data_IF_529648061720
#
_entry.id   IF_529648061720
#
_cell.length_a   1.000
_cell.length_b   1.000
_cell.length_c   1.000
_cell.angle_alpha   90.00
_cell.angle_beta   90.00
_cell.angle_gamma   90.00
#
_symmetry.space_group_name_H-M   'P 1'
#
loop_
_entity.id
_entity.type
_entity.pdbx_description
1 polymer ?
#
# COMPACT_ATOMS: atom_id res chain seq x y z
N UNK A 1 3.75 7.20 -19.75
CA UNK A 1 2.77 7.89 -19.42
C UNK A 1 2.76 8.46 -18.18
N UNK A 2 2.46 9.87 -17.87
CA UNK A 2 3.05 10.66 -16.67
C UNK A 2 2.04 10.02 -15.41
N UNK A 3 2.88 9.70 -14.58
CA UNK A 3 1.71 9.25 -13.19
C UNK A 3 0.73 11.06 -12.40
N UNK A 4 0.32 11.56 -13.08
CA UNK A 4 -0.47 12.47 -11.98
C UNK A 4 -0.86 12.82 -10.86
N UNK A 5 -0.18 12.57 -9.43
CA UNK A 5 -0.33 12.80 -8.36
C UNK A 5 -1.72 13.63 -7.86
N UNK A 6 -1.65 14.74 -8.42
CA UNK A 6 -2.31 16.03 -8.07
C UNK A 6 -2.31 17.02 -8.92
N UNK A 7 -3.05 17.77 -9.31
CA UNK A 7 -2.81 19.20 -10.03
C UNK A 7 -4.57 19.99 -9.77
N UNK A 8 -3.99 20.93 -9.88
CA UNK A 8 -4.62 22.56 -9.43
C UNK A 8 -5.31 23.28 -10.85
N UNK A 9 -6.50 23.19 -10.91
CA UNK A 9 -7.34 24.47 -11.74
C UNK A 9 -8.01 25.49 -11.35
N UNK A 10 -7.53 26.60 -11.26
CA UNK A 10 -8.23 27.58 -10.25
C UNK A 10 -8.18 27.23 -9.01
N UNK A 11 -9.53 26.89 -8.40
CA UNK A 11 -9.81 27.07 -6.71
C UNK A 11 -10.02 25.23 -6.71
N UNK A 12 -9.74 24.72 -7.82
CA UNK A 12 -10.19 22.67 -7.97
C UNK A 12 -9.15 22.21 -7.74
N UNK A 13 -9.11 21.34 -6.51
CA UNK A 13 -8.00 20.32 -6.44
C UNK A 13 -8.23 18.98 -6.94
N UNK A 14 -7.70 18.55 -7.55
CA UNK A 14 -8.22 17.23 -8.57
C UNK A 14 -7.01 16.59 -7.66
N UNK A 15 -7.76 15.26 -6.99
CA UNK A 15 -6.66 14.11 -6.35
C UNK A 15 -6.94 12.81 -7.03
N UNK A 16 -5.60 12.14 -7.19
CA UNK A 16 -6.02 10.73 -7.64
C UNK A 16 -6.35 9.97 -6.05
N UNK A 17 -7.51 9.14 -5.86
CA UNK A 17 -7.98 8.40 -5.04
C UNK A 17 -6.72 7.40 -4.66
N UNK A 18 -6.17 6.93 -5.51
CA UNK A 18 -5.32 5.40 -5.64
C UNK A 18 -4.09 5.42 -4.92
N UNK A 19 -3.45 7.13 -4.94
CA UNK A 19 -2.55 7.76 -3.49
C UNK A 19 -3.15 7.30 -2.51
N UNK A 20 -4.42 7.34 -2.23
CA UNK A 20 -4.68 6.92 -0.60
C UNK A 20 -4.88 5.50 -0.68
N UNK A 21 -5.65 5.01 -1.36
CA UNK A 21 -5.99 3.85 -1.30
C UNK A 21 -5.94 2.62 -2.38
N UNK A 22 -4.61 2.10 -2.19
CA UNK A 22 -3.78 1.29 -3.66
C UNK A 22 -4.46 0.02 -3.79
N UNK A 23 -5.72 0.19 -4.03
CA UNK A 23 -6.30 -1.09 -4.04
C UNK A 23 -6.96 -1.15 -5.57
N UNK A 24 -8.06 -2.11 -6.16
CA UNK A 24 -8.96 -2.02 -7.09
C UNK A 24 -9.96 -1.67 -6.48
N UNK A 25 -11.55 -1.12 -6.91
CA UNK A 25 -12.89 -0.30 -6.59
C UNK A 25 -13.08 -1.84 -6.03
N UNK A 26 -12.81 -3.11 -6.68
CA UNK A 26 -13.52 -4.15 -6.64
C UNK A 26 -13.19 -4.47 -5.32
N UNK A 27 -11.79 -4.61 -4.66
CA UNK A 27 -11.54 -4.98 -3.04
C UNK A 27 -11.97 -3.96 -2.06
N UNK A 28 -12.06 -2.32 -2.49
CA UNK A 28 -12.42 -1.50 -1.92
C UNK A 28 -13.90 -2.08 -1.47
N UNK A 29 -14.34 -2.10 -2.31
CA UNK A 29 -16.44 -2.39 -1.87
C UNK A 29 -16.19 -3.41 -0.98
N UNK A 30 -15.14 -4.63 -1.44
CA UNK A 30 -15.65 -5.61 -0.72
C UNK A 30 -14.63 -5.85 0.38
N UNK A 31 -14.09 -5.07 0.96
CA UNK A 31 -13.39 -4.87 2.27
C UNK A 31 -14.79 -3.85 3.18
N UNK A 32 -15.73 -3.07 2.15
CA UNK A 32 -16.80 -2.23 3.15
C UNK A 32 -17.99 -3.25 3.56
N UNK A 33 -17.98 -4.31 2.54
CA UNK A 33 -19.25 -5.34 2.30
C UNK A 33 -18.69 -6.29 3.87
N UNK A 34 -17.75 -6.42 4.09
CA UNK A 34 -17.34 -7.71 5.36
C UNK A 34 -17.32 -6.97 6.70
N UNK A 35 -17.06 -5.04 6.30
CA UNK A 35 -16.34 -4.58 7.54
C UNK A 35 -18.16 -4.41 8.16
N UNK A 36 -19.26 -5.06 7.40
CA UNK A 36 -20.86 -4.25 7.56
C UNK A 36 -20.78 -3.01 7.26
N UNK A 37 -20.36 -2.46 6.30
CA UNK A 37 -20.78 -0.37 6.15
C UNK A 37 -22.23 -0.66 5.98
N UNK A 38 -22.82 0.45 6.25
CA UNK A 38 -24.42 0.71 6.01
C UNK A 38 -24.27 1.12 4.40
N UNK A 39 -23.44 1.67 3.93
CA UNK A 39 -23.80 2.02 2.59
C UNK A 39 -24.49 3.41 2.42
N UNK A 40 -24.75 4.32 3.36
CA UNK A 40 -25.52 5.31 3.54
C UNK A 40 -25.33 6.49 2.28
N UNK A 41 -24.50 6.99 1.55
CA UNK A 41 -24.37 7.67 1.02
C UNK A 41 -24.87 7.15 -0.51
N UNK A 42 -24.59 5.55 -0.97
CA UNK A 42 -25.33 4.58 -1.88
C UNK A 42 -26.26 4.43 -1.76
N UNK A 43 -26.74 3.93 -0.98
CA UNK A 43 -28.54 4.04 -0.50
C UNK A 43 -29.02 4.97 -0.73
N UNK A 44 -28.75 6.66 -0.45
CA UNK A 44 -29.32 7.64 -0.75
C UNK A 44 -29.52 7.97 -2.25
N UNK A 45 -28.15 8.02 -2.66
CA UNK A 45 -28.43 8.41 -4.12
C UNK A 45 -28.92 7.43 -5.07
N UNK A 46 -29.26 5.82 -4.64
CA UNK A 46 -30.26 4.90 -5.34
C UNK A 46 -31.55 4.20 -4.39
N UNK A 47 -32.00 5.56 -3.76
CA UNK A 47 -33.14 5.32 -2.83
C UNK A 47 -34.20 4.77 -3.88
N UNK A 48 -34.37 5.07 -5.06
CA UNK A 48 -35.64 5.45 -5.94
C UNK A 48 -35.65 3.76 -6.77
N UNK A 49 -34.81 3.08 -6.39
CA UNK A 49 -34.54 1.98 -6.72
C UNK A 49 -34.21 0.82 -6.44
N UNK A 50 -35.14 0.06 -6.07
CA UNK A 50 -35.33 -1.47 -5.44
C UNK A 50 -34.76 -2.79 -5.48
N UNK A 51 -33.93 -2.13 -7.18
CA UNK A 51 -32.36 -3.16 -7.39
C UNK A 51 -31.46 -2.68 -7.22
N UNK A 52 -31.36 -1.61 -6.41
CA UNK A 52 -29.97 -1.21 -6.47
C UNK A 52 -29.25 -1.97 -5.70
N UNK A 53 -29.15 -2.93 -4.58
CA UNK A 53 -28.47 -4.00 -4.33
C UNK A 53 -27.60 -4.82 -5.12
N UNK A 54 -27.82 -5.04 -6.48
CA UNK A 54 -26.80 -5.15 -7.69
C UNK A 54 -26.13 -4.34 -7.76
N UNK A 55 -25.79 -3.45 -8.10
CA UNK A 55 -24.74 -2.41 -8.28
C UNK A 55 -23.95 -2.38 -6.89
N UNK A 56 -23.70 -3.03 -5.99
CA UNK A 56 -23.10 -2.77 -4.25
C UNK A 56 -21.88 -3.86 -4.72
N UNK A 57 -21.67 -3.79 -5.66
CA UNK A 57 -20.50 -3.91 -6.44
C UNK A 57 -19.73 -3.49 -7.51
N UNK A 58 -18.48 -3.40 -7.94
CA UNK A 58 -18.16 -3.49 -9.24
C UNK A 58 -18.66 -3.88 -10.23
N UNK A 59 -18.83 -3.36 -11.01
CA UNK A 59 -19.79 -3.90 -12.73
C UNK A 59 -18.31 -4.07 -13.61
N UNK A 60 -19.07 -4.89 -14.50
CA UNK A 60 -18.20 -5.52 -15.68
C UNK A 60 -18.47 -5.19 -17.15
N UNK A 61 -17.62 -4.72 -17.49
CA UNK A 61 -17.85 -3.92 -18.77
C UNK A 61 -16.76 -3.93 -20.17
N UNK A 62 -17.69 -4.35 -21.80
CA UNK A 62 -16.49 -4.86 -22.44
C UNK A 62 -15.63 -3.81 -23.03
N UNK A 63 -14.89 -3.47 -22.32
CA UNK A 63 -13.63 -2.39 -22.65
C UNK A 63 -13.28 -2.67 -24.54
N UNK A 64 -13.07 -3.86 -24.85
CA UNK A 64 -12.61 -3.98 -26.40
C UNK A 64 -13.55 -3.98 -27.42
N UNK A 65 -14.66 -4.47 -26.68
CA UNK A 65 -16.38 -4.02 -27.72
C UNK A 65 -16.59 -3.02 -28.17
N UNK A 66 -16.25 -1.09 -27.34
CA UNK A 66 -16.61 -0.66 -26.93
C UNK A 66 -15.92 0.33 -27.95
N UNK A 67 -14.86 0.29 -28.91
CA UNK A 67 -13.62 0.45 -29.91
C UNK A 67 -14.34 1.90 -30.69
N UNK A 68 -15.80 1.76 -31.00
CA UNK A 68 -16.84 2.84 -31.86
C UNK A 68 -18.01 3.84 -30.78
N UNK A 69 -17.77 4.84 -31.37
CA UNK A 69 -18.95 5.73 -30.75
C UNK A 69 -20.47 4.91 -30.95
N UNK A 70 -20.58 4.24 -32.26
CA UNK A 70 -21.87 4.40 -33.06
C UNK A 70 -22.63 2.51 -32.25
N UNK A 71 -21.50 2.26 -31.65
CA UNK A 71 -21.77 0.72 -30.95
C UNK A 71 -22.40 1.38 -29.50
N UNK A 72 -22.72 2.65 -29.42
CA UNK A 72 -23.45 3.16 -27.75
C UNK A 72 -25.04 2.67 -28.31
N UNK A 73 -25.47 3.19 -29.53
CA UNK A 73 -26.70 2.67 -30.02
C UNK A 73 -27.20 1.52 -30.18
N UNK A 74 -26.46 0.30 -29.75
CA UNK A 74 -27.06 -0.87 -29.39
C UNK A 74 -27.56 -1.38 -28.47
N UNK A 75 -28.79 -2.38 -29.15
CA UNK A 75 -29.76 -2.56 -28.36
C UNK A 75 -29.69 -3.71 -27.73
N UNK A 76 -29.10 -4.82 -27.75
CA UNK A 76 -28.96 -5.69 -27.27
C UNK A 76 -27.17 -6.15 -26.62
N UNK A 77 -27.28 -6.41 -25.28
CA UNK A 77 -26.38 -7.01 -24.31
C UNK A 77 -25.54 -7.90 -25.20
N UNK A 78 -24.17 -7.67 -25.27
CA UNK A 78 -22.86 -7.98 -26.15
C UNK A 78 -22.76 -9.69 -25.59
N UNK A 79 -22.35 -10.11 -26.69
CA UNK A 79 -22.29 -11.68 -26.36
C UNK A 79 -20.65 -11.98 -25.56
N UNK A 80 -20.78 -12.71 -24.54
CA UNK A 80 -19.73 -13.04 -23.33
C UNK A 80 -18.38 -12.94 -24.27
N UNK A 81 -17.99 -13.12 -25.28
CA UNK A 81 -16.33 -13.44 -26.28
C UNK A 81 -16.01 -11.78 -26.28
N UNK A 82 -17.29 -10.99 -26.07
CA UNK A 82 -16.59 -10.05 -26.29
C UNK A 82 -16.32 -8.91 -24.70
N UNK A 83 -16.45 -9.75 -23.92
CA UNK A 83 -15.39 -9.27 -22.67
C UNK A 83 -14.19 -9.63 -22.44
N UNK A 84 -13.75 -10.08 -23.30
CA UNK A 84 -11.83 -10.62 -23.15
C UNK A 84 -11.06 -9.62 -23.01
N UNK A 85 -10.69 -9.57 -22.00
CA UNK A 85 -9.72 -8.69 -21.29
C UNK A 85 -8.45 -8.59 -22.31
N UNK A 86 -8.16 -7.50 -22.78
CA UNK A 86 -6.64 -7.95 -23.73
C UNK A 86 -5.47 -7.56 -22.70
N UNK A 87 -5.40 -6.58 -21.47
CA UNK A 87 -4.82 -6.33 -20.90
C UNK A 87 -4.19 -7.95 -20.00
N UNK A 88 -5.09 -8.23 -19.51
CA UNK A 88 -5.25 -9.70 -18.11
C UNK A 88 -4.45 -10.77 -19.53
N UNK A 89 -5.39 -10.68 -20.69
CA UNK A 89 -5.47 -12.54 -21.35
C UNK A 89 -6.52 -13.06 -20.54
N UNK A 90 -7.25 -12.74 -20.15
CA UNK A 90 -8.26 -13.58 -19.49
C UNK A 90 -9.73 -13.20 -20.00
N UNK A 91 -10.44 -14.41 -20.08
CA UNK A 91 -12.28 -14.17 -20.46
C UNK A 91 -12.64 -13.87 -19.17
N UNK A 92 -13.81 -13.13 -19.46
CA UNK A 92 -14.63 -12.62 -18.06
C UNK A 92 -15.22 -14.70 -17.54
N UNK A 93 -15.05 -14.38 -15.95
CA UNK A 93 -16.06 -15.23 -15.37
C UNK A 93 -17.62 -15.39 -15.94
N UNK A 94 -17.84 -17.03 -15.66
CA UNK A 94 -19.64 -16.70 -16.38
C UNK A 94 -20.49 -16.35 -15.13
N UNK A 95 -19.86 -15.73 -13.65
CA UNK A 95 -20.74 -15.50 -12.69
C UNK A 95 -20.67 -13.80 -13.09
N UNK A 96 -19.47 -13.09 -13.40
CA UNK A 96 -19.72 -11.70 -14.12
C UNK A 96 -20.29 -11.43 -14.84
N UNK A 97 -20.47 -12.72 -16.05
CA UNK A 97 -21.04 -12.27 -17.06
C UNK A 97 -21.96 -12.33 -16.93
N UNK A 98 -23.10 -13.22 -16.32
CA UNK A 98 -24.47 -13.32 -15.75
C UNK A 98 -24.82 -12.28 -15.10
N UNK A 99 -24.33 -11.55 -14.03
CA UNK A 99 -24.30 -10.57 -13.35
C UNK A 99 -24.80 -9.30 -14.13
N UNK A 100 -23.21 -8.91 -14.75
CA UNK A 100 -23.56 -7.42 -15.61
C UNK A 100 -24.97 -7.89 -16.65
N UNK A 101 -25.21 -9.05 -17.21
CA UNK A 101 -26.62 -9.10 -18.29
C UNK A 101 -27.87 -9.19 -17.23
N UNK A 102 -28.03 -9.38 -15.99
CA UNK A 102 -28.70 -9.03 -14.62
C UNK A 102 -28.81 -7.88 -15.08
N UNK A 103 -28.36 -7.33 -14.33
CA UNK A 103 -28.30 -5.62 -14.40
C UNK A 103 -28.66 -4.84 -15.72
N UNK A 104 -28.04 -5.29 -16.43
CA UNK A 104 -28.35 -4.49 -17.92
C UNK A 104 -30.21 -4.83 -18.25
N UNK A 105 -30.56 -6.27 -17.74
CA UNK A 105 -32.16 -6.29 -17.81
C UNK A 105 -33.02 -5.90 -17.39
N UNK A 106 -32.33 -5.84 -15.74
CA UNK A 106 -33.21 -5.29 -14.52
C UNK A 106 -33.18 -3.70 -14.36
N UNK A 107 -32.26 -2.84 -14.83
CA UNK A 107 -32.58 -1.43 -14.87
C UNK A 107 -32.63 -1.25 -16.05
N UNK A 108 -33.35 -1.74 -17.20
CA UNK A 108 -34.47 -1.75 -18.57
C UNK A 108 -33.10 -0.93 -19.50
N UNK A 109 -32.12 -1.11 -19.41
CA UNK A 109 -31.18 -0.10 -20.61
C UNK A 109 -31.60 -0.49 -22.11
N UNK A 110 -32.12 0.43 -22.69
CA UNK A 110 -32.63 0.32 -23.53
C UNK A 110 -31.38 0.25 -25.22
N UNK A 111 -30.31 0.96 -24.48
CA UNK A 111 -28.92 0.79 -25.60
C UNK A 111 -28.07 1.25 -24.53
N UNK A 112 -26.85 0.68 -25.32
CA UNK A 112 -25.73 0.17 -24.47
C UNK A 112 -24.95 1.63 -23.85
N UNK A 113 -25.56 2.74 -24.32
CA UNK A 113 -25.45 3.95 -23.92
C UNK A 113 -25.82 4.12 -22.31
N UNK A 114 -27.05 3.65 -22.33
CA UNK A 114 -27.50 3.68 -20.79
C UNK A 114 -26.90 2.42 -19.63
N UNK A 115 -26.52 1.20 -20.57
CA UNK A 115 -26.07 0.76 -19.73
C UNK A 115 -23.89 0.93 -19.26
N UNK A 116 -23.69 1.80 -20.20
CA UNK A 116 -22.58 2.74 -19.67
C UNK A 116 -22.17 3.60 -19.08
N UNK A 117 -23.42 4.13 -19.06
CA UNK A 117 -24.02 5.73 -18.17
C UNK A 117 -24.43 4.87 -16.56
N UNK A 118 -24.98 3.74 -16.69
CA UNK A 118 -25.20 2.94 -15.62
C UNK A 118 -24.04 2.31 -14.80
N UNK A 119 -23.05 2.00 -15.62
CA UNK A 119 -21.85 1.13 -14.84
C UNK A 119 -20.80 2.52 -14.54
N UNK A 120 -20.85 3.45 -15.23
CA UNK A 120 -19.93 4.84 -14.91
C UNK A 120 -20.32 5.24 -13.51
N UNK A 121 -22.18 6.02 -13.57
CA UNK A 121 -22.65 5.99 -12.44
C UNK A 121 -22.19 5.11 -11.42
N UNK A 122 -22.60 4.05 -11.16
CA UNK A 122 -21.97 2.90 -10.25
C UNK A 122 -20.98 3.02 -9.68
N UNK A 123 -19.99 3.07 -10.51
CA UNK A 123 -18.14 3.16 -9.94
C UNK A 123 -18.02 4.17 -9.52
N UNK A 124 -18.63 5.50 -9.94
CA UNK A 124 -18.39 6.69 -9.10
C UNK A 124 -19.17 6.62 -7.64
N UNK A 125 -20.50 6.48 -7.58
CA UNK A 125 -21.29 6.33 -6.29
C UNK A 125 -20.47 5.42 -5.26
N UNK A 126 -19.91 4.57 -6.00
CA UNK A 126 -18.91 3.73 -4.89
C UNK A 126 -17.94 4.23 -4.50
N UNK A 127 -17.30 4.62 -5.44
CA UNK A 127 -15.62 5.28 -4.53
C UNK A 127 -16.16 6.53 -3.78
N UNK A 128 -17.40 7.63 -4.09
CA UNK A 128 -17.66 8.08 -3.46
C UNK A 128 -17.57 8.14 -1.73
N UNK A 129 -18.68 6.77 -2.07
CA UNK A 129 -18.57 5.80 -0.68
C UNK A 129 -17.74 5.79 0.42
N UNK A 130 -16.61 4.92 -0.80
CA UNK A 130 -15.10 4.46 0.40
C UNK A 130 -14.71 5.63 0.64
N UNK A 131 -14.61 6.73 -0.09
CA UNK A 131 -13.38 7.61 0.17
C UNK A 131 -14.14 8.54 0.82
N UNK A 132 -15.72 8.71 0.99
CA UNK A 132 -16.38 9.26 1.99
C UNK A 132 -15.58 8.44 3.57
N UNK A 133 -16.02 7.78 3.74
CA UNK A 133 -15.51 6.08 4.81
C UNK A 133 -14.28 6.38 4.98
N UNK A 134 -13.45 6.41 4.20
CA UNK A 134 -11.54 6.75 4.63
C UNK A 134 -11.67 8.17 4.98
N UNK A 135 -12.27 9.53 5.08
CA UNK A 135 -12.11 10.31 5.23
C UNK A 135 -13.03 10.69 6.70
N UNK A 136 -13.94 10.02 6.76
CA UNK A 136 -14.37 9.66 8.29
C UNK A 136 -13.30 8.68 9.43
N UNK A 137 -13.03 7.96 8.73
CA UNK A 137 -11.75 6.93 9.71
C UNK A 137 -10.67 8.19 10.04
N UNK A 138 -10.38 8.52 8.89
CA UNK A 138 -9.14 9.31 9.31
C UNK A 138 -9.43 10.72 10.16
N UNK A 139 -10.73 11.58 9.96
CA UNK A 139 -10.83 12.69 11.12
C UNK A 139 -10.94 11.69 12.43
N UNK A 140 -11.71 10.63 12.56
CA UNK A 140 -11.51 9.92 13.56
C UNK A 140 -10.38 9.41 14.66
N UNK A 141 -9.71 9.40 13.90
CA UNK A 141 -8.62 8.59 14.66
C UNK A 141 -7.18 9.51 14.30
N UNK A 142 -6.91 10.29 13.53
CA UNK A 142 -5.84 11.40 13.77
C UNK A 142 -6.35 12.77 13.46
N UNK A 143 -7.73 13.13 13.25
CA UNK A 143 -8.42 14.22 13.35
C UNK A 143 -7.67 15.26 12.34
N UNK A 144 -7.70 14.76 10.89
CA UNK A 144 -6.34 14.73 9.52
C UNK A 144 -7.47 14.57 8.59
N UNK A 145 -7.90 15.56 8.03
CA UNK A 145 -8.97 15.17 6.59
C UNK A 145 -7.87 14.57 5.82
N UNK A 146 -8.06 13.76 4.74
CA UNK A 146 -7.16 13.20 3.80
C UNK A 146 -7.32 14.12 2.49
N UNK A 147 -8.22 15.20 2.09
CA UNK A 147 -8.32 15.76 0.85
C UNK A 147 -7.49 16.94 1.16
N UNK A 148 -6.69 17.49 2.38
CA UNK A 148 -6.04 18.33 2.27
C UNK A 148 -4.56 17.95 2.05
N UNK A 149 -3.98 16.60 1.90
CA UNK A 149 -2.73 15.96 1.15
C UNK A 149 -2.95 15.78 -0.12
N UNK A 150 -1.81 15.41 -0.28
CA UNK A 150 -1.22 14.60 -1.80
C UNK A 150 -1.42 13.20 -2.47
N UNK A 151 -1.13 12.34 -0.66
CA UNK A 151 -1.40 10.61 -0.94
C UNK A 151 -1.41 10.59 0.75
N UNK A 152 -1.58 9.58 1.05
CA UNK A 152 -1.42 8.58 2.20
C UNK A 152 0.04 8.59 3.04
N UNK A 153 0.73 8.49 2.02
CA UNK A 153 2.74 8.71 2.88
C UNK A 153 2.42 10.40 3.31
N UNK A 154 1.75 11.45 2.74
CA UNK A 154 1.70 12.75 3.65
C UNK A 154 0.92 12.58 4.63
N UNK A 155 -0.52 12.46 4.48
CA UNK A 155 -1.48 12.20 5.70
C UNK A 155 -0.69 11.26 6.77
N UNK A 156 0.36 10.62 6.40
CA UNK A 156 0.62 9.02 7.77
C UNK A 156 2.06 9.71 8.69
N UNK A 157 2.58 10.41 8.07
CA UNK A 157 4.07 11.57 8.38
C UNK A 157 3.23 12.31 9.23
N UNK A 158 2.52 13.48 8.70
CA UNK A 158 1.85 14.11 9.47
C UNK A 158 1.06 13.82 10.86
N UNK A 159 0.33 12.62 10.67
CA UNK A 159 -0.30 11.79 12.03
C UNK A 159 0.59 11.37 12.75
N UNK A 160 1.20 10.93 12.12
CA UNK A 160 2.56 10.69 13.25
C UNK A 160 3.44 11.42 13.95
N UNK A 161 3.84 12.70 13.28
CA UNK A 161 4.16 14.07 14.11
C UNK A 161 3.04 14.99 14.95
N UNK A 162 2.13 14.78 14.54
CA UNK A 162 0.56 14.97 15.56
C UNK A 162 0.49 14.21 16.65
N UNK A 163 0.60 12.88 16.53
CA UNK A 163 0.23 12.16 17.77
C UNK A 163 1.61 12.16 18.43
N UNK A 164 3.13 12.57 17.87
CA UNK A 164 4.13 12.33 18.62
C UNK A 164 5.17 13.55 19.62
N UNK A 165 3.94 15.14 18.65
CA UNK A 165 3.92 16.29 18.86
C UNK A 165 5.78 16.66 19.20
N UNK A 166 6.43 16.18 18.10
CA UNK A 166 8.04 16.51 17.87
C UNK A 166 7.60 17.44 16.80
N UNK A 167 9.10 18.31 16.77
CA UNK A 167 9.27 19.25 15.30
C UNK A 167 10.68 18.99 14.53
N UNK A 168 10.55 18.62 13.88
CA UNK A 168 11.53 17.85 13.22
C UNK A 168 12.86 18.83 13.00
N UNK A 169 13.93 19.05 13.28
CA UNK A 169 14.90 19.68 13.07
C UNK A 169 15.51 19.81 10.96
N UNK A 170 14.82 20.77 10.53
CA UNK A 170 15.14 21.00 8.93
C UNK A 170 16.66 20.63 8.85
N UNK A 171 17.01 20.17 7.93
CA UNK A 171 18.63 20.23 7.65
C UNK A 171 18.53 21.13 6.44
N UNK A 172 19.08 22.04 7.05
CA UNK A 172 19.78 23.62 6.20
C UNK A 172 21.05 23.87 5.62
N UNK A 173 21.98 22.65 5.81
CA UNK A 173 23.44 22.83 5.00
C UNK A 173 23.00 20.89 4.01
N UNK A 174 23.48 21.42 2.54
CA UNK A 174 23.86 20.45 1.65
C UNK A 174 24.32 19.15 2.25
N UNK A 175 25.81 19.63 2.81
CA UNK A 175 26.15 18.71 3.18
C UNK A 175 25.91 17.23 4.09
N UNK A 176 24.73 17.82 4.89
CA UNK A 176 24.42 17.36 6.10
C UNK A 176 23.36 16.23 4.93
N UNK A 177 22.47 17.36 4.10
CA UNK A 177 21.84 16.33 3.68
C UNK A 177 22.37 15.18 2.51
N UNK A 178 23.64 15.72 1.96
CA UNK A 178 24.43 14.40 1.28
C UNK A 178 24.92 13.67 2.32
N UNK A 179 24.92 13.60 3.18
CA UNK A 179 25.91 12.97 4.36
C UNK A 179 24.47 11.78 4.45
N UNK A 180 23.20 12.31 4.62
CA UNK A 180 22.26 10.96 5.18
C UNK A 180 22.19 10.32 4.09
N UNK A 181 21.96 11.02 3.14
CA UNK A 181 21.18 10.18 2.00
C UNK A 181 22.45 9.11 1.41
N UNK A 182 23.46 9.53 1.62
CA UNK A 182 24.46 8.14 0.90
C UNK A 182 24.52 7.52 1.82
N UNK A 183 24.12 7.43 3.32
CA UNK A 183 23.97 6.82 4.32
C UNK A 183 22.83 5.45 4.14
N UNK A 184 21.52 6.31 3.78
CA UNK A 184 20.44 5.77 3.37
C UNK A 184 20.40 4.10 2.40
N UNK A 185 20.15 3.18 3.26
CA UNK A 185 19.90 1.87 2.55
C UNK A 185 18.54 1.57 2.40
N UNK A 186 18.20 0.60 1.38
CA UNK A 186 16.93 -0.21 1.53
C UNK A 186 16.86 -1.38 2.38
N UNK A 187 15.84 -2.45 2.09
CA UNK A 187 16.15 -3.56 2.45
C UNK A 187 17.20 -4.43 2.38
N UNK A 188 17.94 -5.49 3.36
CA UNK A 188 19.11 -6.14 2.85
C UNK A 188 18.02 -7.21 2.26
N UNK A 189 18.49 -8.07 1.19
CA UNK A 189 18.36 -8.68 0.04
C UNK A 189 19.49 -9.73 0.01
N UNK A 190 19.32 -10.75 0.48
CA UNK A 190 21.02 -11.71 0.44
C UNK A 190 20.46 -13.39 0.52
N UNK A 191 20.93 -13.78 -0.85
CA UNK A 191 20.91 -15.03 -1.14
C UNK A 191 21.94 -15.99 -1.05
N UNK A 192 21.95 -16.25 0.23
CA UNK A 192 23.23 -17.24 0.67
C UNK A 192 22.97 -18.30 0.14
N UNK A 193 22.33 -19.01 -0.34
CA UNK A 193 21.97 -20.34 -1.58
C UNK A 193 21.30 -20.04 -2.50
N UNK A 194 22.07 -20.47 -4.25
CA UNK A 194 21.10 -20.18 -5.15
C UNK A 194 19.55 -21.59 -5.17
N UNK A 195 19.71 -22.48 -4.84
CA UNK A 195 18.61 -23.29 -5.10
C UNK A 195 18.61 -24.31 -3.35
N UNK A 196 17.74 -24.64 -3.07
CA UNK A 196 17.59 -25.60 -1.73
C UNK A 196 16.42 -26.19 -2.21
N UNK A 197 16.11 -27.84 -1.95
CA UNK A 197 15.22 -28.46 -2.49
C UNK A 197 14.47 -29.24 -0.87
N UNK A 198 14.05 -29.34 0.09
CA UNK A 198 13.52 -30.35 1.20
C UNK A 198 13.19 -31.43 0.10
N UNK A 199 12.87 -32.48 1.39
CA UNK A 199 12.40 -33.95 0.85
C UNK A 199 11.10 -33.47 1.64
N UNK A 200 9.80 -33.15 1.68
CA UNK A 200 8.80 -32.58 2.45
C UNK A 200 7.87 -33.67 1.98
N UNK A 201 7.43 -34.80 2.95
CA UNK A 201 6.51 -36.50 2.82
C UNK A 201 5.42 -35.54 2.91
N UNK A 202 4.65 -33.92 3.03
CA UNK A 202 3.60 -33.39 2.49
C UNK A 202 3.42 -32.73 1.33
N UNK A 203 4.13 -33.27 0.59
CA UNK A 203 4.53 -32.20 -0.65
C UNK A 203 4.27 -34.01 -2.11
N UNK A 204 3.51 -34.69 -2.33
CA UNK A 204 3.14 -35.68 -3.08
C UNK A 204 4.48 -35.54 -4.40
N UNK A 205 4.22 -34.60 -5.13
CA UNK A 205 4.56 -34.62 -5.99
C UNK A 205 6.22 -34.52 -6.53
N UNK A 206 6.79 -34.47 -5.17
CA UNK A 206 8.43 -34.12 -5.17
C UNK A 206 9.36 -34.80 -4.13
N UNK A 207 8.66 -35.46 -2.72
CA UNK A 207 8.75 -36.61 -2.10
C UNK A 207 9.60 -38.11 -2.54
N UNK A 208 10.25 -38.67 -2.23
CA UNK A 208 11.08 -39.39 -2.27
C UNK A 208 11.33 -40.07 -0.64
N UNK A 209 10.79 -41.48 -0.69
CA UNK A 209 10.86 -42.09 0.67
C UNK A 209 12.11 -42.59 0.61
N UNK A 210 12.90 -42.79 -0.06
CA UNK A 210 14.36 -43.39 0.11
C UNK A 210 15.30 -42.06 0.66
N UNK A 211 14.99 -40.86 0.65
CA UNK A 211 15.78 -39.83 1.13
C UNK A 211 15.19 -39.67 2.24
N UNK A 212 16.18 -38.88 3.31
CA UNK A 212 15.65 -38.15 4.58
C UNK A 212 14.73 -36.64 4.40
N UNK A 213 13.56 -37.09 5.21
CA UNK A 213 12.80 -35.78 5.10
C UNK A 213 14.20 -34.52 5.78
N UNK A 214 13.42 -33.46 5.42
CA UNK A 214 14.10 -32.12 5.43
C UNK A 214 13.07 -30.85 4.87
N UNK A 215 12.53 -30.04 5.74
CA UNK A 215 11.93 -28.94 5.26
C UNK A 215 12.75 -27.71 4.82
N UNK A 216 12.26 -26.40 4.46
CA UNK A 216 12.21 -25.26 4.10
C UNK A 216 11.76 -24.39 5.55
N UNK A 217 12.45 -23.56 6.15
CA UNK A 217 11.22 -22.55 7.25
C UNK A 217 11.43 -21.40 6.61
N UNK A 218 10.04 -20.72 5.65
CA UNK A 218 10.02 -19.17 5.85
C UNK A 218 9.49 -18.56 7.05
N UNK A 219 10.44 -17.70 7.28
CA UNK A 219 10.01 -16.78 8.21
C UNK A 219 9.94 -15.20 8.07
N UNK A 220 8.62 -14.48 8.35
CA UNK A 220 8.23 -13.39 8.33
C UNK A 220 8.24 -12.51 9.34
N UNK A 221 8.98 -11.42 9.68
CA UNK A 221 9.03 -9.94 10.22
C UNK A 221 7.37 -9.90 10.22
N UNK A 222 6.47 -9.49 11.00
CA UNK A 222 5.19 -8.83 11.05
C UNK A 222 5.69 -7.61 11.61
N UNK A 223 5.36 -6.67 10.45
CA UNK A 223 5.46 -5.05 10.88
C UNK A 223 6.68 -4.44 11.25
N UNK A 224 7.92 -5.54 10.62
CA UNK A 224 9.43 -4.93 10.81
C UNK A 224 10.30 -3.37 11.10
N UNK A 225 9.27 -2.78 10.15
CA UNK A 225 9.48 -0.96 10.12
C UNK A 225 8.56 -0.28 11.33
N UNK A 226 7.30 -0.87 11.51
CA UNK A 226 7.13 -0.20 12.49
C UNK A 226 7.56 -0.61 14.34
N UNK A 227 8.01 -2.08 14.23
CA UNK A 227 8.98 -2.42 15.50
C UNK A 227 10.48 -1.30 15.36
N UNK A 228 11.13 -1.05 14.83
CA UNK A 228 11.68 -0.65 14.11
C UNK A 228 11.83 0.96 14.23
N UNK A 229 10.45 1.88 14.23
CA UNK A 229 9.82 3.10 14.67
C UNK A 229 9.87 3.57 16.30
N UNK A 230 9.25 2.10 16.71
CA UNK A 230 9.18 2.21 17.81
C UNK A 230 10.62 2.07 18.98
N UNK A 231 12.02 1.81 17.95
CA UNK A 231 12.96 2.56 19.19
C UNK A 231 13.25 3.95 18.97
N UNK A 232 14.39 4.42 19.65
CA UNK A 232 14.62 6.06 19.61
C UNK A 232 15.44 5.93 17.97
N UNK A 233 14.77 7.02 17.72
CA UNK A 233 15.22 7.92 16.87
C UNK A 233 15.26 9.11 16.26
N UNK A 234 16.59 9.16 15.46
CA UNK A 234 17.39 10.91 15.77
C UNK A 234 16.35 11.71 14.99
N UNK A 235 16.02 13.07 15.65
CA UNK A 235 14.93 13.88 15.22
C UNK A 235 15.78 14.97 15.14
N UNK A 236 16.60 15.93 16.09
CA UNK A 236 17.28 16.95 15.95
C UNK A 236 18.31 17.09 16.72
N UNK A 237 19.29 18.47 16.81
CA UNK A 237 20.33 19.08 17.53
C UNK A 237 21.77 17.83 16.98
N UNK A 238 21.60 18.03 15.42
CA UNK A 238 22.63 17.20 14.52
C UNK A 238 23.76 18.16 14.58
N UNK A 239 24.88 17.81 14.95
CA UNK A 239 26.10 18.05 14.77
C UNK A 239 27.43 17.16 14.38
N UNK A 240 28.17 17.58 13.53
CA UNK A 240 29.56 17.03 13.23
C UNK A 240 30.23 16.61 14.48
N UNK A 241 30.62 15.12 14.53
CA UNK A 241 31.91 15.30 15.64
C UNK A 241 33.10 15.25 15.33
N UNK A 242 34.41 15.69 15.60
CA UNK A 242 35.60 15.66 15.77
C UNK A 242 36.23 14.20 15.93
N UNK A 243 37.54 13.46 15.34
CA UNK A 243 37.91 11.91 14.88
C UNK A 243 38.11 11.74 16.36
N UNK A 244 38.36 12.83 16.99
CA UNK A 244 38.88 12.54 18.92
C UNK A 244 37.69 12.11 19.38
N UNK A 245 36.71 13.18 19.50
CA UNK A 245 35.64 12.83 20.21
C UNK A 245 34.52 11.21 19.62
N UNK A 246 34.72 10.77 18.21
CA UNK A 246 34.48 9.98 17.58
C UNK A 246 35.41 8.85 18.08
N UNK A 247 36.38 8.42 18.28
CA UNK A 247 36.74 7.03 19.05
C UNK A 247 36.47 6.99 21.01
N UNK A 248 36.55 7.86 21.15
CA UNK A 248 36.12 8.04 22.79
C UNK A 248 34.29 7.62 22.42
N UNK A 249 33.23 7.73 21.59
CA UNK A 249 32.21 7.54 21.80
C UNK A 249 32.29 6.05 21.34
N UNK A 250 32.59 5.41 19.96
CA UNK A 250 32.69 4.48 19.59
C UNK A 250 32.85 3.28 20.32
N UNK A 251 33.97 3.37 21.24
CA UNK A 251 34.30 2.91 22.47
C UNK A 251 33.07 2.27 23.37
N UNK A 252 32.54 3.59 23.94
CA UNK A 252 31.23 3.10 24.58
C UNK A 252 30.25 2.46 24.16
N UNK A 253 29.61 2.62 23.23
CA UNK A 253 28.69 2.18 22.37
C UNK A 253 28.99 0.93 21.63
N UNK A 254 29.89 0.65 21.45
CA UNK A 254 30.69 -1.02 21.07
C UNK A 254 30.40 -1.97 22.65
N UNK A 255 30.89 -0.93 23.14
CA UNK A 255 30.89 -1.90 25.11
C UNK A 255 29.67 -2.07 25.05
N UNK A 256 28.92 -1.17 25.35
CA UNK A 256 27.45 -1.31 25.58
C UNK A 256 26.61 -2.42 24.74
N UNK A 257 26.45 -2.27 23.35
CA UNK A 257 26.13 -3.29 22.54
C UNK A 257 26.71 -4.47 22.49
N UNK A 258 28.01 -4.50 22.40
CA UNK A 258 28.41 -6.24 22.59
C UNK A 258 27.89 -6.92 24.20
N UNK A 259 28.19 -6.20 25.38
CA UNK A 259 27.52 -6.96 26.42
C UNK A 259 25.75 -7.21 25.99
N UNK A 260 25.10 -6.62 25.45
CA UNK A 260 23.81 -7.14 24.80
C UNK A 260 23.51 -7.51 23.87
N UNK A 261 24.48 -7.93 23.15
CA UNK A 261 24.65 -9.30 22.40
C UNK A 261 25.46 -10.80 22.72
N UNK A 262 26.19 -10.27 23.84
CA UNK A 262 27.04 -11.31 24.44
C UNK A 262 25.72 -12.08 25.37
N UNK A 263 24.87 -11.31 25.82
CA UNK A 263 24.16 -11.95 26.78
C UNK A 263 22.76 -12.63 26.09
N UNK A 264 21.96 -12.09 25.02
CA UNK A 264 21.79 -13.08 23.67
C UNK A 264 21.76 -13.85 23.30
N UNK A 265 22.99 -14.08 22.36
CA UNK A 265 23.42 -15.20 21.71
C UNK A 265 24.93 -15.60 21.86
N UNK A 266 25.11 -16.73 22.15
CA UNK A 266 26.33 -17.34 22.37
C UNK A 266 27.08 -17.69 20.95
N UNK A 267 28.47 -17.19 20.81
CA UNK A 267 29.61 -17.57 20.11
C UNK A 267 29.29 -17.69 18.35
N UNK A 268 29.66 -16.25 18.20
CA UNK A 268 29.90 -15.54 16.44
C UNK A 268 30.71 -15.24 16.93
N UNK A 269 32.10 -15.35 16.31
CA UNK A 269 33.34 -15.27 15.99
C UNK A 269 33.73 -13.50 14.96
N UNK A 270 33.46 -12.44 15.63
CA UNK A 270 33.51 -11.61 13.76
C UNK A 270 34.80 -10.86 13.69
N UNK A 271 35.06 -10.77 12.78
CA UNK A 271 35.88 -10.31 11.86
C UNK A 271 36.31 -8.96 11.78
N UNK A 272 36.33 -8.00 12.21
CA UNK A 272 36.17 -6.65 12.01
C UNK A 272 36.91 -6.29 11.01
N UNK A 273 35.98 -5.52 9.68
CA UNK A 273 36.84 -4.91 8.36
C UNK A 273 36.69 -3.60 9.19
N UNK A 274 38.11 -2.96 8.74
CA UNK A 274 38.22 -1.62 9.38
C UNK A 274 37.00 -0.36 8.69
N UNK A 275 36.94 -0.04 10.00
CA UNK A 275 35.96 1.43 9.66
C UNK A 275 36.80 2.56 8.93
N UNK A 276 36.14 2.21 7.65
CA UNK A 276 36.70 3.87 6.99
C UNK A 276 36.70 5.37 8.02
N UNK A 277 37.85 5.74 7.99
CA UNK A 277 37.78 7.45 8.67
C UNK A 277 36.83 8.44 7.95
N UNK A 278 35.26 8.00 8.13
CA UNK A 278 34.74 8.95 7.52
C UNK A 278 33.52 9.54 8.54
N UNK A 279 33.55 10.89 8.58
CA UNK A 279 32.76 11.82 9.32
C UNK A 279 31.41 11.13 9.88
N UNK A 280 31.36 11.53 11.09
CA UNK A 280 30.09 11.03 11.50
C UNK A 280 29.06 11.86 12.70
N UNK A 281 28.10 12.17 12.36
CA UNK A 281 27.10 13.16 13.15
C UNK A 281 26.55 12.52 14.43
N UNK A 282 25.99 13.64 15.17
CA UNK A 282 25.67 12.87 16.45
C UNK A 282 24.03 13.50 16.31
N UNK A 283 23.19 13.34 17.19
CA UNK A 283 21.92 14.21 17.42
C UNK A 283 21.15 13.85 18.64
N UNK A 284 19.87 14.47 18.98
CA UNK A 284 18.96 13.87 20.39
C UNK A 284 18.54 13.18 19.60
N UNK A 285 18.34 11.66 20.42
CA UNK A 285 17.00 10.79 20.34
C UNK A 285 15.54 11.08 20.66
N UNK A 286 14.74 9.91 20.30
CA UNK A 286 13.57 10.64 20.53
C UNK A 286 13.52 9.44 22.36
N UNK A 287 13.34 10.11 22.98
CA UNK A 287 12.91 8.87 24.53
C UNK A 287 12.00 8.28 24.50
N UNK A 288 11.82 6.58 24.28
CA UNK A 288 10.40 5.92 24.09
C UNK A 288 9.49 6.41 24.65
N UNK A 289 7.94 6.92 23.98
CA UNK A 289 6.58 7.16 24.70
C UNK A 289 6.20 6.15 25.23
#
# INVERSE_FOLDING_TARGET
MEKFTMFTLDHLKFLDSYQFLDASLDALVYNLNISNHDFKNFNAFFADNDNRHLLKRKGVFPYSFLDDISKLNTRTFPSKDKFFNVLAQTHISDDDYSHAKLVYDTFGCATFEDYLKLYKLSDYVLLSEIFTNFRKLSLNHYELDPVHYISLSELTFDAGLKKCKIELQLLSNVNDYLFFENQMKGGICLVGKRYAKANNPYISDSYDSSVKHSYILALDCVNLYGFAMNMSLPYTNFAWMTPDRMKSKALIYLEQHLIRLKATYLKLTWKFLPISTTSTMICQWLQNI
#
